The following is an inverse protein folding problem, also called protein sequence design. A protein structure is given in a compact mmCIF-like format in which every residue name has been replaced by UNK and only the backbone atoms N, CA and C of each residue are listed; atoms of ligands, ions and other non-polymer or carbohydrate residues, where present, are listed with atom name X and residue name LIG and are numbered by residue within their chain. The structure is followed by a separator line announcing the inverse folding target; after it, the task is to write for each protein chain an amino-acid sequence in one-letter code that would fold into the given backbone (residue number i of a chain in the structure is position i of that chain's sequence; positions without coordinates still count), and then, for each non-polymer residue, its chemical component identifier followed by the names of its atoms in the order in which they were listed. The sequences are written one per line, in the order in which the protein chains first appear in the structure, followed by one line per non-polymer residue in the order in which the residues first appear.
data_IF_716006432221
#
_entry.id   IF_716006432221
#
_cell.length_a   1.000
_cell.length_b   1.000
_cell.length_c   1.000
_cell.angle_alpha   90.00
_cell.angle_beta   90.00
_cell.angle_gamma   90.00
#
_symmetry.space_group_name_H-M   'P 1'
#
loop_
_entity.id
_entity.type
_entity.pdbx_description
1 polymer ?
#
# COMPACT_ATOMS: atom_id res chain seq x y z
N UNK A 1 20.11 6.91 -9.39
CA UNK A 1 21.07 6.23 -7.65
C UNK A 1 20.54 5.47 -7.06
N UNK A 2 19.63 6.03 -6.68
CA UNK A 2 18.68 5.64 -5.90
C UNK A 2 17.69 4.61 -6.05
N UNK A 3 17.80 5.19 -7.82
CA UNK A 3 17.08 3.61 -8.41
C UNK A 3 16.98 2.05 -8.20
N UNK A 4 18.23 1.89 -7.90
CA UNK A 4 18.25 0.15 -7.82
C UNK A 4 18.01 0.06 -6.10
N UNK A 5 17.96 0.81 -4.92
CA UNK A 5 17.76 0.73 -3.97
C UNK A 5 16.30 0.74 -4.06
N UNK A 6 15.65 1.30 -5.00
CA UNK A 6 13.98 1.77 -4.54
C UNK A 6 13.36 0.56 -5.09
N UNK A 7 14.00 -0.15 -6.16
CA UNK A 7 13.88 -1.64 -6.76
C UNK A 7 13.63 -2.42 -6.01
N UNK A 8 14.46 -2.63 -5.42
CA UNK A 8 15.22 -3.63 -4.38
C UNK A 8 14.43 -3.41 -3.40
N UNK A 9 14.15 -2.79 -2.95
CA UNK A 9 12.57 -2.71 -2.11
C UNK A 9 11.32 -2.86 -2.30
N UNK A 10 10.87 -2.80 -3.39
CA UNK A 10 9.95 -3.09 -3.66
C UNK A 10 9.88 -4.53 -4.08
N UNK A 11 10.75 -5.32 -4.73
CA UNK A 11 10.91 -6.21 -5.10
C UNK A 11 10.67 -7.17 -3.68
N UNK A 12 11.94 -7.05 -2.95
CA UNK A 12 12.04 -7.43 -1.50
C UNK A 12 10.70 -7.59 -0.79
N UNK A 13 9.79 -7.00 -0.93
CA UNK A 13 8.29 -6.65 -0.28
C UNK A 13 7.66 -7.32 -0.78
N UNK A 14 7.73 -7.71 -2.17
CA UNK A 14 6.35 -8.28 -3.22
C UNK A 14 7.30 -9.65 -2.61
N UNK A 15 8.14 -9.83 -2.60
CA UNK A 15 8.53 -11.59 -2.38
C UNK A 15 8.00 -12.12 -0.99
N UNK A 16 7.55 -11.07 -0.41
CA UNK A 16 6.45 -11.58 0.80
C UNK A 16 5.01 -12.86 0.11
N UNK A 17 4.51 -12.27 -1.36
CA UNK A 17 3.28 -12.49 -1.25
C UNK A 17 3.65 -13.77 -2.18
N UNK A 18 4.99 -14.30 -2.38
CA UNK A 18 4.90 -15.45 -3.00
C UNK A 18 5.18 -16.77 -1.94
N UNK A 19 4.20 -17.26 -2.88
CA UNK A 19 3.69 -18.35 -1.76
C UNK A 19 4.54 -19.26 -0.96
N UNK A 20 5.91 -19.58 -1.41
CA UNK A 20 6.59 -20.30 -1.34
C UNK A 20 7.49 -19.55 0.03
N UNK A 21 7.43 -18.56 -0.14
CA UNK A 21 8.39 -17.28 0.17
C UNK A 21 7.54 -17.49 1.89
N UNK A 22 6.73 -17.21 1.66
CA UNK A 22 5.51 -16.99 2.76
C UNK A 22 6.03 -18.21 3.84
N UNK A 23 5.61 -19.46 2.96
CA UNK A 23 5.68 -20.62 4.03
C UNK A 23 6.60 -20.77 4.41
N UNK A 24 7.80 -20.51 4.26
CA UNK A 24 9.12 -19.89 5.01
C UNK A 24 9.52 -19.56 6.15
N UNK A 25 8.95 -18.03 6.15
CA UNK A 25 8.64 -17.31 7.19
C UNK A 25 7.98 -17.33 7.80
N UNK A 26 6.90 -17.79 8.45
CA UNK A 26 5.27 -17.33 8.28
C UNK A 26 5.49 -17.91 9.75
N UNK A 27 6.51 -19.09 10.83
CA UNK A 27 6.47 -19.20 11.61
C UNK A 27 7.25 -18.55 12.67
N UNK A 28 8.13 -17.34 12.01
CA UNK A 28 9.15 -16.44 12.70
C UNK A 28 9.22 -15.20 12.65
N UNK A 29 9.01 -14.66 11.30
CA UNK A 29 8.40 -13.25 10.89
C UNK A 29 6.50 -12.98 10.79
N UNK A 30 6.30 -13.93 10.46
CA UNK A 30 4.93 -13.92 10.46
C UNK A 30 4.40 -13.55 12.06
N UNK A 31 4.83 -14.28 12.63
CA UNK A 31 4.06 -13.98 13.82
C UNK A 31 4.67 -12.46 14.57
N UNK A 32 6.14 -12.17 14.48
CA UNK A 32 6.28 -10.60 14.35
C UNK A 32 5.31 -9.56 13.91
N UNK A 33 4.37 -9.99 12.86
CA UNK A 33 3.77 -8.80 12.25
C UNK A 33 2.26 -8.98 12.70
N UNK A 34 2.19 -10.15 13.06
CA UNK A 34 0.77 -10.60 14.01
C UNK A 34 0.66 -10.16 15.65
N UNK A 35 1.36 -9.72 16.37
CA UNK A 35 1.80 -9.60 17.42
C UNK A 35 1.45 -8.48 18.06
N UNK A 36 1.14 -7.30 17.17
CA UNK A 36 1.05 -5.99 18.19
C UNK A 36 -0.75 -6.22 18.65
N UNK A 37 -0.73 -6.07 19.93
CA UNK A 37 -1.98 -6.46 20.59
C UNK A 37 -2.64 -4.98 20.51
N UNK A 38 -2.36 -3.97 20.30
CA UNK A 38 -2.40 -3.05 20.54
C UNK A 38 -3.42 -2.60 19.29
N UNK A 39 -2.67 -2.91 18.14
CA UNK A 39 -3.55 -2.16 16.98
C UNK A 39 -4.94 -3.61 16.45
N UNK A 40 -5.71 -2.38 15.98
CA UNK A 40 -6.98 -3.33 16.21
C UNK A 40 -6.78 -4.41 14.65
N UNK A 41 -7.65 -4.85 14.24
CA UNK A 41 -7.80 -5.86 13.27
C UNK A 41 -7.71 -5.05 11.91
N UNK A 42 -7.68 -5.41 10.73
CA UNK A 42 -8.14 -4.83 9.57
C UNK A 42 -9.44 -4.87 9.66
N UNK A 43 -10.01 -4.14 8.24
CA UNK A 43 -11.22 -3.89 8.39
C UNK A 43 -11.30 -4.02 6.76
N UNK A 44 -12.10 -4.90 6.55
CA UNK A 44 -12.59 -5.13 5.18
C UNK A 44 -13.97 -4.39 4.53
N UNK A 45 -14.34 -3.46 4.04
CA UNK A 45 -16.15 -3.39 3.66
C UNK A 45 -16.26 -4.52 2.94
N UNK A 46 -17.70 -4.61 2.51
CA UNK A 46 -18.48 -5.56 1.52
C UNK A 46 -17.66 -5.04 -0.32
N UNK A 47 -17.39 -3.74 -0.43
CA UNK A 47 -16.99 -3.29 -1.85
C UNK A 47 -15.89 -3.68 -2.07
N UNK A 48 -14.62 -4.26 -0.51
CA UNK A 48 -13.01 -4.17 -1.17
C UNK A 48 -13.07 -5.65 -1.51
N UNK A 49 -12.40 -5.99 -2.33
CA UNK A 49 -11.37 -6.92 -3.35
C UNK A 49 -10.04 -7.03 -2.80
N UNK A 50 -9.66 -8.17 -2.29
CA UNK A 50 -8.00 -8.53 -1.68
C UNK A 50 -7.88 -9.38 -2.50
N UNK A 51 -6.64 -9.42 -3.33
CA UNK A 51 -6.02 -10.81 -4.02
C UNK A 51 -4.82 -10.93 -4.00
N UNK A 52 -4.10 -11.71 -3.53
CA UNK A 52 -2.63 -11.53 -3.69
C UNK A 52 -2.11 -11.14 -2.82
N UNK A 53 -2.10 -10.08 -1.55
CA UNK A 53 -1.77 -9.00 -1.10
C UNK A 53 -1.62 -9.82 0.55
N UNK A 54 -1.17 -8.88 1.38
CA UNK A 54 -0.79 -8.78 2.79
C UNK A 54 -1.15 -7.52 3.06
N UNK A 55 -2.02 -7.06 4.17
CA UNK A 55 -2.80 -6.15 4.45
C UNK A 55 -2.30 -6.42 6.13
N UNK A 56 -1.77 -5.20 7.05
CA UNK A 56 -1.76 -5.27 8.13
C UNK A 56 -2.50 -4.83 9.00
N UNK A 57 -2.35 -4.98 10.25
CA UNK A 57 -3.17 -4.54 10.98
C UNK A 57 -4.24 -3.14 11.29
N UNK A 58 -4.83 -2.42 11.49
CA UNK A 58 -5.30 -1.48 11.33
C UNK A 58 -6.05 -0.24 10.25
N UNK A 59 -5.60 -1.58 9.35
CA UNK A 59 -6.21 -0.68 7.89
C UNK A 59 -7.59 -1.20 7.90
N UNK A 60 -7.70 0.18 6.48
CA UNK A 60 -9.69 0.13 6.46
C UNK A 60 -9.08 0.33 4.85
N UNK A 61 -10.11 -0.83 4.32
CA UNK A 61 -10.21 -1.31 2.91
C UNK A 61 -11.66 -0.54 2.30
N UNK A 62 -11.94 -0.19 1.64
CA UNK A 62 -13.19 -0.16 0.77
C UNK A 62 -12.83 -0.12 -1.02
N UNK A 63 -11.72 -0.50 -1.05
CA UNK A 63 -11.07 -0.37 -2.97
C UNK A 63 -10.54 -2.05 -3.13
N UNK A 64 -9.90 -2.09 -4.01
CA UNK A 64 -9.36 -3.34 -4.97
C UNK A 64 -7.81 -3.20 -4.34
N UNK A 65 -7.66 -4.21 -3.99
CA UNK A 65 -6.16 -4.68 -3.71
C UNK A 65 -5.56 -5.69 -4.58
N UNK A 66 -4.67 -5.93 -5.56
CA UNK A 66 -4.09 -6.88 -5.99
C UNK A 66 -2.08 -6.86 -5.67
N UNK A 67 -1.90 -7.98 -5.00
CA UNK A 67 -0.57 -7.74 -5.79
C UNK A 67 0.04 -7.04 -4.99
N UNK A 68 -0.35 -6.52 -3.48
CA UNK A 68 0.52 -5.24 -3.13
C UNK A 68 0.33 -5.90 -1.36
N UNK A 69 1.30 -4.91 -1.15
CA UNK A 69 1.60 -4.82 0.65
C UNK A 69 1.25 -3.56 1.15
N UNK A 70 0.53 -3.29 2.45
CA UNK A 70 -0.44 -2.70 2.95
C UNK A 70 0.51 -2.80 4.47
N UNK A 71 0.80 -1.63 5.09
CA UNK A 71 1.54 -1.63 6.14
C UNK A 71 0.12 -1.24 7.13
N UNK A 72 0.56 -0.73 8.41
CA UNK A 72 -0.10 -0.16 9.39
C UNK A 72 -1.00 1.04 9.20
N UNK A 73 -2.29 0.65 9.46
CA UNK A 73 -3.34 1.89 9.62
C UNK A 73 -3.54 2.60 8.14
N UNK A 74 -3.23 1.73 7.22
CA UNK A 74 -3.53 2.71 6.28
C UNK A 74 -5.39 2.65 5.66
N UNK A 75 -5.78 3.37 4.86
CA UNK A 75 -6.74 3.38 4.80
C UNK A 75 -6.89 3.57 2.85
N UNK A 76 -8.22 2.97 2.30
CA UNK A 76 -8.22 2.85 1.12
C UNK A 76 -9.88 3.29 0.79
N UNK A 77 -10.26 4.15 0.12
CA UNK A 77 -11.57 4.55 -0.31
C UNK A 77 -12.20 4.12 -1.35
N UNK A 78 -13.19 4.02 -1.19
CA UNK A 78 -14.07 3.29 -2.50
C UNK A 78 -13.56 3.69 -3.57
N UNK A 79 -13.55 2.41 -4.26
CA UNK A 79 -13.68 2.27 -5.76
C UNK A 79 -12.14 2.24 -6.42
N UNK A 80 -10.74 2.27 -4.85
CA UNK A 80 -9.62 2.94 -5.33
C UNK A 80 -9.09 1.40 -5.92
N UNK A 81 -8.10 1.20 -6.20
CA UNK A 81 -7.74 0.01 -6.93
C UNK A 81 -6.03 0.59 -6.44
N UNK A 82 -6.04 -0.69 -5.70
CA UNK A 82 -4.70 -0.42 -6.04
C UNK A 82 -3.43 -2.23 -6.33
N UNK A 83 -2.45 -1.96 -7.10
CA UNK A 83 -1.66 -2.91 -8.04
C UNK A 83 -0.18 -2.62 -8.03
N UNK A 84 0.22 -4.15 -7.26
CA UNK A 84 1.67 -3.79 -7.72
C UNK A 84 2.20 -3.37 -6.90
N UNK A 85 2.12 -2.72 -5.60
CA UNK A 85 2.22 -1.38 -4.83
C UNK A 85 2.41 -1.69 -3.40
N UNK A 86 3.46 -0.95 -3.03
CA UNK A 86 3.89 -1.22 -1.52
C UNK A 86 3.02 0.05 -0.88
N UNK A 87 2.66 0.01 0.03
CA UNK A 87 2.00 1.42 0.36
C UNK A 87 2.08 1.41 1.86
N UNK A 88 3.03 2.50 2.90
CA UNK A 88 3.73 2.21 3.78
C UNK A 88 2.75 2.78 4.78
N UNK A 89 3.23 2.94 6.46
CA UNK A 89 2.39 3.52 7.02
C UNK A 89 1.45 4.53 7.38
N UNK A 90 0.34 4.08 7.55
CA UNK A 90 -0.39 5.68 7.71
C UNK A 90 -1.12 6.29 6.95
N UNK A 91 -0.50 5.45 5.49
CA UNK A 91 -0.80 6.30 4.23
C UNK A 91 -2.31 6.66 4.00
N UNK A 92 -2.95 7.65 3.80
CA UNK A 92 -4.65 7.82 3.29
C UNK A 92 -4.79 8.35 1.88
N UNK A 93 -5.46 6.93 1.29
CA UNK A 93 -6.07 6.84 0.10
C UNK A 93 -7.56 7.10 -0.32
N UNK A 94 -7.48 8.24 -1.32
CA UNK A 94 -8.76 8.74 -1.46
C UNK A 94 -9.80 7.59 -1.97
N UNK A 95 -10.58 8.45 -2.65
CA UNK A 95 -11.91 7.19 -3.43
C UNK A 95 -11.43 7.52 -4.42
N UNK A 96 -11.39 6.50 -5.70
CA UNK A 96 -11.31 6.36 -7.07
C UNK A 96 -10.10 6.78 -7.46
N UNK A 97 -9.11 6.33 -6.92
CA UNK A 97 -7.44 6.50 -6.85
C UNK A 97 -7.69 4.95 -7.43
N UNK A 98 -6.45 4.98 -8.31
CA UNK A 98 -5.71 4.35 -8.98
C UNK A 98 -4.39 4.28 -8.82
N UNK A 99 -3.47 3.18 -8.25
CA UNK A 99 -1.97 3.30 -7.55
C UNK A 99 -1.58 1.93 -8.20
N UNK A 100 -0.39 2.18 -9.43
CA UNK A 100 0.02 0.50 -9.96
C UNK A 100 1.52 0.98 -9.81
N UNK A 101 2.16 -0.30 -9.52
CA UNK A 101 3.57 -0.41 -9.41
C UNK A 101 4.44 0.31 -9.01
N UNK A 102 4.11 1.03 -7.39
CA UNK A 102 4.46 2.00 -6.78
C UNK A 102 5.13 2.41 -5.34
N UNK A 103 5.54 2.85 -4.93
CA UNK A 103 5.96 2.62 -3.52
C UNK A 103 5.40 3.79 -2.52
N UNK A 104 4.44 4.00 -1.87
CA UNK A 104 3.72 5.42 -1.14
C UNK A 104 4.42 5.29 0.04
N UNK A 105 5.12 6.47 0.41
CA UNK A 105 6.18 6.44 1.85
C UNK A 105 4.77 7.22 3.55
N UNK A 106 5.59 6.52 4.16
CA UNK A 106 4.73 6.78 5.34
C UNK A 106 3.85 8.18 5.27
N UNK A 107 2.55 8.08 5.74
CA UNK A 107 2.07 9.53 5.93
C UNK A 107 1.33 10.42 4.77
N UNK A 108 1.60 9.65 3.47
CA UNK A 108 1.11 10.60 2.66
C UNK A 108 -0.08 10.25 2.63
N UNK A 109 -0.71 11.25 1.46
CA UNK A 109 -2.06 11.25 1.15
C UNK A 109 -2.34 11.54 -0.37
N UNK A 110 -2.92 10.79 -0.81
CA UNK A 110 -3.75 10.60 -1.82
C UNK A 110 -4.79 11.17 -2.03
N UNK A 111 -4.87 11.56 -2.91
CA UNK A 111 -6.52 12.60 -2.75
C UNK A 111 -7.31 11.87 -4.14
N UNK A 112 -8.66 12.09 -3.72
CA UNK A 112 -9.52 11.29 -4.86
C UNK A 112 -9.13 11.25 -5.55
N UNK A 113 -9.34 10.83 -6.49
CA UNK A 113 -9.71 11.08 -8.35
C UNK A 113 -8.35 10.58 -8.68
N UNK A 114 -7.26 10.51 -8.10
CA UNK A 114 -5.73 10.68 -8.44
C UNK A 114 -4.96 9.64 -8.77
N UNK A 115 -3.81 9.59 -9.80
CA UNK A 115 -3.43 8.48 -10.38
C UNK A 115 -2.11 8.48 -9.63
N UNK A 116 -1.32 7.41 -9.65
CA UNK A 116 -0.16 7.09 -8.99
C UNK A 116 0.28 5.94 -10.10
N UNK A 117 0.96 6.15 -11.18
CA UNK A 117 1.47 4.68 -11.76
C UNK A 117 2.99 4.75 -12.40
N UNK A 118 3.29 3.97 -12.01
CA UNK A 118 4.65 3.91 -12.51
C UNK A 118 4.66 3.33 -14.25
N UNK A 119 5.48 3.95 -14.54
CA UNK A 119 5.40 3.37 -16.21
C UNK A 119 6.57 3.13 -16.71
N UNK A 120 6.85 2.20 -17.84
CA UNK A 120 8.08 1.52 -17.92
C UNK A 120 8.91 1.13 -17.30
N UNK A 121 8.12 0.45 -16.62
CA UNK A 121 8.96 -0.59 -15.92
C UNK A 121 9.88 -0.26 -14.59
N UNK A 122 9.63 1.40 -14.47
CA UNK A 122 9.96 2.10 -13.66
C UNK A 122 8.88 2.60 -12.34
N UNK A 123 9.52 2.37 -11.38
CA UNK A 123 8.17 2.43 -10.09
C UNK A 123 8.19 3.96 -9.34
N UNK A 124 7.05 4.12 -9.29
CA UNK A 124 6.43 5.52 -8.88
C UNK A 124 6.66 5.93 -7.97
N UNK A 125 7.50 7.05 -7.25
CA UNK A 125 7.30 6.81 -5.66
C UNK A 125 6.80 8.13 -4.75
N UNK A 126 6.28 8.25 -3.69
CA UNK A 126 5.54 9.07 -2.97
C UNK A 126 6.16 9.22 -2.52
N UNK A 127 7.12 10.05 -2.10
CA UNK A 127 7.48 10.51 -0.74
C UNK A 127 7.03 10.42 0.93
N UNK A 128 7.47 10.59 1.84
CA UNK A 128 7.32 10.87 3.14
C UNK A 128 6.15 11.97 3.53
N UNK A 129 5.04 11.73 3.89
CA UNK A 129 3.83 12.47 4.01
C UNK A 129 3.79 13.98 3.04
N UNK A 130 4.43 13.36 1.49
CA UNK A 130 3.79 14.16 0.73
C UNK A 130 2.12 13.83 0.00
N UNK A 131 1.57 14.75 -0.42
CA UNK A 131 0.03 14.70 -0.59
C UNK A 131 -0.08 14.37 -2.52
N UNK A 132 -0.32 14.12 -2.88
CA UNK A 132 -0.93 14.29 -4.23
C UNK A 132 -2.05 14.46 -4.52
N UNK A 133 -2.74 15.22 -5.37
CA UNK A 133 -3.68 15.59 -5.78
C UNK A 133 -4.53 16.46 -5.45
N UNK A 134 -5.87 16.78 -5.64
CA UNK A 134 -6.73 17.07 -4.92
C UNK A 134 -6.73 18.60 -4.48
N UNK A 135 -6.16 19.04 -3.16
CA UNK A 135 -5.91 20.09 -2.68
C UNK A 135 -5.62 21.29 -3.06
N UNK A 136 -5.29 21.10 -3.97
CA UNK A 136 -3.84 22.10 -4.56
C UNK A 136 -4.87 23.87 -4.76
N UNK A 137 -5.83 23.41 -4.97
CA UNK A 137 -6.78 24.35 -5.15
C UNK A 137 -6.43 25.76 -4.17
N UNK A 138 -6.43 24.76 -3.00
CA UNK A 138 -6.42 25.82 -1.78
C UNK A 138 -5.61 26.66 -1.54
N UNK A 139 -4.44 25.94 -2.64
CA UNK A 139 -3.25 26.75 -2.32
C UNK A 139 -3.49 28.36 -2.57
N UNK A 140 -4.05 28.46 -3.59
CA UNK A 140 -3.98 29.78 -3.84
C UNK A 140 -5.23 30.81 -3.21
#
# INVERSE_FOLDING_TARGET
KDVGTIESLWEANMEFLDPNHILNIRDEEWRIYSKNPISPPQFLTETSNVTDSMIVDGCYVAGEITHSILSQNVRVGNGSVVRDSLIMANVTIGENVTIEHAIIGENAKIADNANVIGKNGEIEVVGYAEVIGGLKDEDE
#
